data_IF_470823469832
#
_entry.id   IF_470823469832
#
_cell.length_a   1.000
_cell.length_b   1.000
_cell.length_c   1.000
_cell.angle_alpha   90.00
_cell.angle_beta   90.00
_cell.angle_gamma   90.00
#
_symmetry.space_group_name_H-M   'P 1'
#
loop_
_entity.id
_entity.type
_entity.pdbx_description
1 polymer ?
#
# COMPACT_ATOMS: atom_id res chain seq x y z
N UNK A 1 10.28 19.85 -30.28
CA UNK A 1 10.97 19.06 -30.62
C UNK A 1 10.24 17.93 -30.31
N UNK A 2 10.31 16.44 -30.87
CA UNK A 2 9.70 15.25 -30.28
C UNK A 2 10.08 14.93 -29.52
N UNK A 3 9.49 14.26 -28.50
CA UNK A 3 10.02 13.37 -27.34
C UNK A 3 10.31 11.61 -27.94
N UNK A 4 12.28 11.61 -28.04
CA UNK A 4 12.13 10.41 -28.57
C UNK A 4 11.99 9.33 -27.71
N UNK A 5 11.37 9.34 -26.71
CA UNK A 5 11.70 8.37 -25.35
C UNK A 5 9.57 7.98 -25.56
N UNK A 6 9.01 8.93 -25.66
CA UNK A 6 7.53 9.03 -26.34
C UNK A 6 6.69 8.25 -27.02
N UNK A 7 7.84 8.97 -28.22
CA UNK A 7 7.54 7.97 -29.41
C UNK A 7 7.85 6.72 -29.32
N UNK A 8 9.04 6.31 -29.17
CA UNK A 8 9.26 4.81 -28.49
C UNK A 8 8.67 4.01 -28.42
N UNK A 9 8.03 3.93 -27.08
CA UNK A 9 7.24 3.77 -26.56
C UNK A 9 5.94 3.62 -26.67
N UNK A 10 5.44 4.72 -27.33
CA UNK A 10 3.96 4.93 -27.88
C UNK A 10 3.71 4.12 -29.18
N UNK A 11 4.42 4.01 -30.09
CA UNK A 11 4.53 3.11 -31.07
C UNK A 11 4.51 1.62 -31.36
N UNK A 12 5.52 1.87 -30.12
CA UNK A 12 5.92 -0.20 -30.07
C UNK A 12 4.30 -0.54 -29.36
N UNK A 13 4.04 0.51 -28.48
CA UNK A 13 2.58 -0.48 -27.83
C UNK A 13 1.70 -0.33 -28.14
N UNK A 14 1.23 0.68 -29.60
CA UNK A 14 0.15 0.74 -30.85
C UNK A 14 0.20 -1.00 -31.32
N UNK A 15 1.74 -0.49 -31.99
CA UNK A 15 2.19 -1.79 -32.67
C UNK A 15 1.97 -3.67 -31.76
N UNK A 16 2.32 -3.96 -30.55
CA UNK A 16 1.61 -4.81 -29.70
C UNK A 16 0.43 -4.80 -29.54
N UNK A 17 -0.41 -3.79 -29.27
CA UNK A 17 -2.07 -4.15 -29.18
C UNK A 17 -2.77 -4.52 -30.36
N UNK A 18 -2.33 -4.05 -31.87
CA UNK A 18 -2.51 -4.27 -32.77
C UNK A 18 -2.45 -5.69 -32.80
N UNK A 19 -1.50 -6.16 -32.54
CA UNK A 19 -1.10 -7.58 -33.24
C UNK A 19 -1.78 -8.71 -31.84
N UNK A 20 -1.70 -8.27 -30.85
CA UNK A 20 -2.99 -9.01 -29.77
C UNK A 20 -4.18 -9.00 -30.25
N UNK A 21 -4.83 -7.73 -31.39
CA UNK A 21 -5.85 -7.95 -31.77
C UNK A 21 -5.80 -9.02 -32.86
N UNK A 22 -5.34 -9.29 -33.97
CA UNK A 22 -5.44 -9.70 -35.09
C UNK A 22 -4.72 -11.35 -33.97
N UNK A 23 -4.13 -11.82 -32.91
CA UNK A 23 -3.46 -12.78 -32.34
C UNK A 23 -5.20 -13.35 -32.04
N UNK A 24 -5.85 -12.26 -31.30
CA UNK A 24 -7.35 -12.88 -30.41
C UNK A 24 -8.60 -13.19 -31.85
N UNK A 25 -8.29 -12.55 -33.05
CA UNK A 25 -9.21 -12.03 -33.65
C UNK A 25 -10.50 -11.12 -33.13
N UNK A 26 -9.86 -10.25 -32.15
CA UNK A 26 -10.82 -9.48 -32.23
C UNK A 26 -11.72 -8.40 -32.66
N UNK A 27 -12.96 -8.71 -32.66
CA UNK A 27 -14.15 -8.44 -33.83
C UNK A 27 -14.25 -6.68 -33.09
N UNK A 28 -15.16 -5.91 -34.02
CA UNK A 28 -15.24 -4.57 -33.81
C UNK A 28 -16.22 -4.38 -33.01
N UNK A 29 -17.25 -5.50 -32.31
CA UNK A 29 -18.02 -5.37 -31.00
C UNK A 29 -16.90 -5.27 -29.60
N UNK A 30 -15.92 -6.43 -30.20
CA UNK A 30 -15.34 -7.07 -28.65
C UNK A 30 -14.59 -5.63 -28.63
N UNK A 31 -13.83 -4.92 -29.46
CA UNK A 31 -13.12 -3.66 -28.71
C UNK A 31 -14.10 -2.53 -28.45
N UNK A 32 -15.77 -2.35 -28.96
CA UNK A 32 -16.54 -1.25 -28.76
C UNK A 32 -16.57 -1.64 -26.82
N UNK A 33 -16.95 -3.35 -26.89
CA UNK A 33 -16.80 -3.43 -25.35
C UNK A 33 -15.98 -2.91 -24.32
N UNK A 34 -14.68 -3.48 -24.71
CA UNK A 34 -13.15 -2.93 -24.20
C UNK A 34 -13.34 -1.05 -23.87
N UNK A 35 -13.53 -0.85 -24.96
CA UNK A 35 -13.32 0.73 -24.82
C UNK A 35 -14.68 1.06 -23.99
N UNK A 36 -15.59 0.84 -23.97
CA UNK A 36 -17.06 0.97 -22.91
C UNK A 36 -16.68 0.77 -21.41
N UNK A 37 -16.10 -0.19 -21.48
CA UNK A 37 -15.29 -0.69 -19.81
C UNK A 37 -14.36 0.35 -19.44
N UNK A 38 -13.31 1.14 -19.79
CA UNK A 38 -13.30 1.99 -19.60
C UNK A 38 -13.57 3.36 -19.53
N UNK A 39 -14.35 3.74 -20.40
CA UNK A 39 -14.88 4.98 -20.34
C UNK A 39 -15.72 4.76 -19.19
N UNK A 40 -16.78 3.85 -18.97
CA UNK A 40 -17.28 3.52 -17.96
C UNK A 40 -16.49 3.45 -16.35
N UNK A 41 -15.36 2.98 -16.20
CA UNK A 41 -14.31 3.07 -15.37
C UNK A 41 -13.92 4.76 -15.32
N UNK A 42 -13.94 5.63 -16.02
CA UNK A 42 -13.60 6.93 -15.46
C UNK A 42 -14.42 7.63 -15.12
N UNK A 43 -15.86 7.00 -15.59
CA UNK A 43 -17.06 7.87 -15.05
C UNK A 43 -17.79 7.89 -14.00
N UNK A 44 -17.40 6.57 -13.31
CA UNK A 44 -17.39 6.14 -12.02
C UNK A 44 -16.46 6.34 -10.99
N UNK A 45 -15.38 6.89 -11.37
CA UNK A 45 -13.79 6.88 -11.08
C UNK A 45 -13.15 5.79 -10.04
N UNK A 46 -13.69 4.69 -10.89
CA UNK A 46 -12.44 3.42 -10.80
C UNK A 46 -11.38 3.16 -12.03
N UNK A 47 -11.10 4.14 -12.51
CA UNK A 47 -9.86 4.17 -13.40
C UNK A 47 -8.63 3.85 -12.73
N UNK A 48 -8.15 4.37 -11.57
CA UNK A 48 -7.37 3.92 -11.05
C UNK A 48 -7.16 2.66 -10.38
N UNK A 49 -8.41 2.13 -9.92
CA UNK A 49 -8.62 0.52 -8.95
C UNK A 49 -8.51 -0.20 -10.55
N UNK A 50 -9.27 0.14 -11.66
CA UNK A 50 -8.89 -0.58 -12.87
C UNK A 50 -7.21 -1.10 -13.20
N UNK A 51 -6.40 0.10 -13.09
CA UNK A 51 -5.18 0.04 -13.83
C UNK A 51 -4.28 -0.74 -12.58
N UNK A 52 -4.50 -0.42 -11.52
CA UNK A 52 -3.70 -1.16 -9.73
C UNK A 52 -4.09 -2.68 -9.94
N UNK A 53 -5.63 -3.04 -10.07
CA UNK A 53 -5.56 -4.25 -10.14
C UNK A 53 -5.25 -5.54 -11.09
N UNK A 54 -4.85 -4.76 -12.12
CA UNK A 54 -4.31 -5.31 -13.39
C UNK A 54 -2.68 -4.71 -13.76
N UNK A 55 -2.09 -4.14 -13.13
CA UNK A 55 -1.03 -3.43 -13.67
C UNK A 55 0.09 -3.01 -12.96
N UNK A 56 -0.19 -2.26 -11.98
CA UNK A 56 0.80 -1.49 -10.68
C UNK A 56 1.35 -2.56 -9.98
N UNK A 57 1.11 -3.62 -10.20
CA UNK A 57 2.14 -4.68 -9.50
C UNK A 57 3.38 -5.20 -10.31
N UNK A 58 3.41 -4.97 -11.39
CA UNK A 58 4.30 -5.00 -12.59
C UNK A 58 5.26 -3.93 -12.76
N UNK A 59 4.63 -2.77 -12.62
CA UNK A 59 5.03 -1.17 -11.97
C UNK A 59 6.46 -1.55 -10.80
N UNK A 60 5.52 -1.84 -9.55
CA UNK A 60 6.32 -1.99 -8.78
C UNK A 60 7.47 -3.13 -8.61
N UNK A 61 6.78 -4.04 -9.61
CA UNK A 61 8.31 -4.81 -9.69
C UNK A 61 9.82 -4.72 -10.29
N UNK A 62 9.43 -3.99 -11.36
CA UNK A 62 10.19 -3.14 -12.73
C UNK A 62 11.41 -2.04 -11.39
N UNK A 63 10.10 -1.13 -10.72
CA UNK A 63 11.31 -0.46 -9.67
C UNK A 63 12.08 -1.35 -8.49
N UNK A 64 11.62 -2.29 -8.30
CA UNK A 64 12.08 -3.39 -7.32
C UNK A 64 13.02 -4.29 -7.82
N UNK A 65 13.52 -4.18 -9.14
CA UNK A 65 14.84 -5.31 -10.05
C UNK A 65 16.15 -4.72 -9.46
N UNK A 66 16.17 -3.23 -9.49
CA UNK A 66 17.17 -2.36 -9.51
C UNK A 66 17.37 -2.11 -7.74
N UNK A 67 16.46 -2.19 -6.40
CA UNK A 67 16.59 -1.62 -5.23
C UNK A 67 17.17 -2.68 -4.13
N UNK A 68 17.83 -2.07 -3.68
CA UNK A 68 18.64 -2.41 -2.39
C UNK A 68 17.62 -1.79 -1.03
N UNK A 69 17.72 -2.62 -0.28
CA UNK A 69 16.93 -1.95 1.48
C UNK A 69 15.83 -3.14 0.64
N UNK A 70 14.76 -2.44 2.03
CA UNK A 70 12.96 -2.72 1.85
C UNK A 70 12.56 -2.84 0.20
N UNK A 71 11.61 -4.23 0.07
CA UNK A 71 11.01 -3.88 -0.87
C UNK A 71 10.16 -2.83 -1.37
N UNK A 72 9.56 -2.15 -2.12
CA UNK A 72 8.36 -1.58 -2.66
C UNK A 72 7.44 -2.22 -3.14
N UNK A 73 6.21 -1.33 -2.80
CA UNK A 73 4.74 -2.53 -3.30
C UNK A 73 3.82 -1.04 -3.96
N UNK A 74 2.75 -1.97 -4.07
CA UNK A 74 2.13 -0.78 -5.06
C UNK A 74 1.61 0.13 -4.09
N UNK A 75 1.24 1.60 -4.39
CA UNK A 75 0.47 2.57 -3.07
C UNK A 75 -0.84 2.32 -3.54
N UNK A 76 -1.85 1.92 -4.10
CA UNK A 76 -3.13 1.47 -4.54
C UNK A 76 -4.13 2.77 -4.61
N UNK A 77 -5.30 2.99 -4.46
CA UNK A 77 -6.13 3.98 -4.96
C UNK A 77 -6.53 5.51 -3.88
N UNK A 78 -5.97 4.61 -2.27
CA UNK A 78 -6.55 5.23 -1.06
C UNK A 78 -5.65 6.18 -0.24
N UNK A 79 -4.57 6.31 -1.32
CA UNK A 79 -3.72 7.25 -0.74
C UNK A 79 -3.97 8.93 -0.36
N UNK A 80 -3.84 9.36 0.72
CA UNK A 80 -4.59 10.85 0.90
C UNK A 80 -2.79 11.39 1.53
N UNK A 81 -2.31 12.72 0.57
CA UNK A 81 -1.62 13.61 1.26
C UNK A 81 -2.38 14.51 2.47
N UNK A 82 -1.24 14.48 3.24
CA UNK A 82 -1.69 15.38 4.07
C UNK A 82 -2.94 14.70 5.75
N UNK A 83 -2.27 14.09 5.80
CA UNK A 83 -2.25 12.81 7.38
C UNK A 83 -2.33 13.90 8.21
N UNK A 84 -2.98 13.73 9.46
CA UNK A 84 -2.24 14.48 10.80
C UNK A 84 -0.78 13.73 11.18
N UNK A 85 -0.18 15.10 11.49
CA UNK A 85 1.19 14.95 12.54
C UNK A 85 0.93 13.98 14.36
N UNK A 86 1.12 13.12 14.29
CA UNK A 86 1.15 12.46 16.00
C UNK A 86 2.84 12.59 16.33
N UNK A 87 2.04 12.63 17.28
CA UNK A 87 3.07 12.79 19.03
C UNK A 87 3.26 11.68 19.73
N UNK A 88 4.31 11.21 20.27
CA UNK A 88 4.58 10.04 20.95
C UNK A 88 3.62 10.88 22.32
N UNK A 89 3.30 9.18 22.63
CA UNK A 89 3.22 7.95 22.29
C UNK A 89 2.22 8.19 21.47
N UNK A 90 2.57 7.17 19.89
CA UNK A 90 1.56 7.81 18.85
C UNK A 90 0.75 6.28 18.57
N UNK A 91 -0.62 6.78 18.63
CA UNK A 91 -1.62 6.30 18.55
C UNK A 91 -2.03 6.69 17.43
N UNK A 92 -3.40 6.23 16.69
CA UNK A 92 -3.60 6.32 15.25
C UNK A 92 -5.01 6.95 15.69
N UNK A 93 -5.23 8.31 15.07
CA UNK A 93 -6.92 8.59 15.32
C UNK A 93 -7.49 8.04 14.80
N UNK A 94 -8.47 7.63 15.66
CA UNK A 94 -9.75 6.82 15.38
C UNK A 94 -10.86 6.96 16.33
N UNK A 95 -12.28 6.17 16.31
CA UNK A 95 -13.12 6.51 16.62
C UNK A 95 -13.32 5.95 18.09
N UNK A 96 -13.97 7.10 18.85
CA UNK A 96 -14.25 6.05 19.80
C UNK A 96 -14.85 4.81 19.81
N UNK A 97 -14.23 3.97 20.66
CA UNK A 97 -14.11 2.06 20.51
C UNK A 97 -14.29 2.01 19.29
N UNK A 98 -13.42 2.06 18.32
CA UNK A 98 -12.77 1.49 17.43
C UNK A 98 -12.57 0.53 17.18
N UNK A 99 -13.90 -0.43 16.85
CA UNK A 99 -13.63 -1.85 16.38
C UNK A 99 -12.77 -2.41 15.85
N UNK A 100 -11.77 -3.62 16.39
CA UNK A 100 -11.25 -4.30 15.67
C UNK A 100 -10.08 -4.70 16.87
N UNK A 101 -9.21 -5.89 16.62
CA UNK A 101 -8.15 -6.28 17.73
C UNK A 101 -7.09 -5.00 18.12
N UNK A 102 -6.84 -4.76 19.00
CA UNK A 102 -5.30 -3.68 19.26
C UNK A 102 -4.28 -4.06 18.41
N UNK A 103 -3.40 -3.23 17.93
CA UNK A 103 -2.26 -3.61 17.21
C UNK A 103 -1.36 -2.83 17.50
N UNK A 104 0.42 -3.27 17.84
CA UNK A 104 1.16 -2.40 18.18
C UNK A 104 1.93 -2.67 16.48
N UNK A 105 2.49 -1.55 16.00
CA UNK A 105 3.19 -1.77 14.50
C UNK A 105 4.51 -1.07 15.71
N UNK A 106 6.14 -1.61 15.27
CA UNK A 106 7.24 -1.06 15.21
C UNK A 106 8.06 -1.73 14.53
N UNK A 107 9.37 -0.88 14.95
CA UNK A 107 10.48 -1.47 13.99
C UNK A 107 12.01 -0.62 13.86
N UNK A 108 12.68 -0.75 13.12
CA UNK A 108 13.46 0.30 13.30
C UNK A 108 13.70 0.51 12.01
N UNK A 109 14.46 1.80 11.15
CA UNK A 109 14.55 2.33 10.33
C UNK A 109 16.04 2.51 10.27
N UNK A 110 16.77 1.66 8.84
CA UNK A 110 18.28 1.66 9.00
C UNK A 110 18.65 2.04 7.43
N UNK A 111 20.03 2.39 7.20
CA UNK A 111 20.51 2.12 6.11
C UNK A 111 21.33 0.90 5.48
N UNK A 112 21.28 1.10 4.49
CA UNK A 112 22.05 -0.71 3.96
C UNK A 112 23.11 -1.24 5.05
N UNK A 113 23.82 0.29 5.65
CA UNK A 113 24.85 -0.41 6.06
C UNK A 113 24.71 -0.94 7.46
N UNK A 114 23.65 -0.72 8.35
CA UNK A 114 22.98 -1.20 9.57
C UNK A 114 23.02 0.63 10.52
N UNK A 115 23.00 1.65 9.93
CA UNK A 115 23.01 2.34 10.48
C UNK A 115 21.48 3.33 10.99
N UNK A 116 20.92 3.54 12.20
CA UNK A 116 19.53 3.99 12.38
C UNK A 116 19.31 4.96 11.38
N UNK A 117 18.39 5.49 11.12
CA UNK A 117 18.08 6.82 10.21
C UNK A 117 16.92 7.33 11.30
N UNK A 118 17.25 8.44 11.86
CA UNK A 118 16.61 9.14 12.46
C UNK A 118 15.62 9.88 12.21
N UNK A 119 14.64 10.53 12.49
CA UNK A 119 13.33 10.94 12.46
C UNK A 119 12.69 11.14 10.59
N UNK A 120 13.17 10.25 10.35
CA UNK A 120 12.06 9.56 8.95
C UNK A 120 10.75 9.68 9.17
N UNK A 121 10.27 9.96 8.34
CA UNK A 121 8.78 10.31 8.35
C UNK A 121 8.51 8.62 7.95
N UNK A 122 7.08 8.49 9.03
CA UNK A 122 6.16 7.16 7.99
C UNK A 122 4.66 7.51 8.12
N UNK A 123 4.00 7.56 7.05
CA UNK A 123 2.91 7.67 6.51
C UNK A 123 2.47 6.67 6.63
N UNK A 124 1.27 6.35 7.18
CA UNK A 124 0.37 5.31 7.93
C UNK A 124 -1.41 5.31 7.41
N UNK A 125 -1.51 4.36 6.83
CA UNK A 125 -2.93 4.10 6.46
C UNK A 125 -3.41 2.87 6.36
N UNK A 126 -4.61 2.52 6.63
CA UNK A 126 -4.85 0.88 6.33
C UNK A 126 -6.96 1.49 6.77
N UNK A 127 -7.61 0.18 6.15
CA UNK A 127 -8.88 -0.09 6.47
C UNK A 127 -8.96 -0.22 7.89
N UNK A 128 -10.52 -0.02 8.17
CA UNK A 128 -11.36 0.13 9.90
C UNK A 128 -11.41 -1.54 9.39
N UNK A 129 -12.20 -1.91 10.44
CA UNK A 129 -12.74 -3.52 10.92
C UNK A 129 -13.82 -3.84 9.74
N UNK A 130 -14.66 -3.21 8.79
CA UNK A 130 -15.64 -3.42 8.07
C UNK A 130 -14.54 -3.49 6.44
N UNK A 131 -13.44 -3.24 6.80
CA UNK A 131 -12.80 -3.29 5.27
C UNK A 131 -12.45 -1.82 4.63
N UNK A 132 -13.17 -0.43 5.29
CA UNK A 132 -12.73 0.64 4.44
C UNK A 132 -12.62 1.94 5.14
N UNK A 133 -11.74 2.41 4.33
CA UNK A 133 -10.92 3.71 4.16
C UNK A 133 -11.62 5.01 4.20
N UNK A 134 -10.78 5.44 5.38
CA UNK A 134 -11.60 6.94 5.98
C UNK A 134 -11.44 8.02 4.77
N UNK A 135 -12.42 9.04 4.40
CA UNK A 135 -11.93 9.92 3.63
C UNK A 135 -12.12 9.89 2.20
N UNK A 136 -12.22 8.02 2.14
CA UNK A 136 -13.08 7.45 0.63
C UNK A 136 -14.60 7.18 0.98
N UNK A 137 -14.84 6.23 2.06
CA UNK A 137 -15.95 5.44 2.50
C UNK A 137 -16.72 6.74 3.52
N UNK A 138 -18.26 6.73 3.22
CA UNK A 138 -18.95 7.47 3.88
C UNK A 138 -18.93 6.75 5.57
N UNK A 139 -19.22 7.77 6.55
CA UNK A 139 -20.00 7.28 7.87
C UNK A 139 -18.77 7.10 8.81
N UNK A 140 -17.37 7.10 7.99
CA UNK A 140 -15.80 7.14 9.14
C UNK A 140 -15.09 8.66 9.32
N UNK A 141 -15.02 8.81 10.56
CA UNK A 141 -14.40 10.15 10.80
C UNK A 141 -13.21 10.53 9.81
N UNK A 142 -12.95 11.72 9.21
CA UNK A 142 -11.65 12.33 8.63
C UNK A 142 -10.31 11.59 9.23
N UNK A 143 -9.64 11.09 8.28
CA UNK A 143 -8.30 10.72 8.95
C UNK A 143 -8.40 9.37 10.14
N UNK A 144 -9.43 9.05 10.03
CA UNK A 144 -9.43 7.33 11.10
C UNK A 144 -8.79 6.49 10.64
N UNK A 145 -7.58 5.97 11.06
CA UNK A 145 -6.73 4.96 10.64
C UNK A 145 -6.06 5.73 9.79
N UNK A 146 -5.48 6.87 9.72
CA UNK A 146 -4.59 7.54 8.84
C UNK A 146 -3.29 7.92 9.72
N UNK A 147 -1.98 8.19 9.44
CA UNK A 147 -1.37 9.50 10.48
C UNK A 147 0.07 9.85 9.85
N UNK A 148 0.94 10.60 10.52
CA UNK A 148 1.98 10.67 9.68
C UNK A 148 2.57 11.04 11.55
N UNK A 149 4.13 9.94 11.37
CA UNK A 149 4.55 9.75 12.57
C UNK A 149 6.28 9.82 12.44
N UNK A 150 7.29 9.81 13.07
CA UNK A 150 8.55 9.96 12.67
C UNK A 150 9.57 8.75 14.04
N UNK A 151 10.55 8.24 13.39
CA UNK A 151 11.05 7.45 14.08
C UNK A 151 11.89 8.62 14.45
N UNK A 152 12.51 7.82 15.65
CA UNK A 152 13.07 8.48 17.59
C UNK A 152 14.44 8.89 16.92
N UNK A 153 15.73 8.74 17.57
CA UNK A 153 17.47 9.00 17.25
C UNK A 153 17.82 7.95 17.41
N UNK A 154 16.96 6.99 17.85
CA UNK A 154 17.74 5.63 17.37
C UNK A 154 17.25 4.76 16.08
N UNK A 155 16.74 5.19 14.84
CA UNK A 155 15.62 5.00 14.16
C UNK A 155 14.42 4.22 14.35
N UNK A 156 13.88 4.01 15.97
CA UNK A 156 13.08 3.35 15.88
C UNK A 156 11.69 3.78 16.24
N UNK A 157 10.92 2.78 15.78
CA UNK A 157 9.36 3.62 15.85
C UNK A 157 8.38 2.86 16.63
N UNK A 158 7.13 3.75 17.02
CA UNK A 158 6.02 1.85 17.22
C UNK A 158 4.80 3.03 17.47
N UNK A 159 3.61 2.58 16.74
CA UNK A 159 2.43 3.05 16.68
C UNK A 159 1.50 2.17 17.41
N UNK A 160 0.63 2.63 18.00
CA UNK A 160 -0.69 1.50 18.48
C UNK A 160 -2.02 2.03 17.36
N UNK A 161 -2.97 0.91 16.93
CA UNK A 161 -3.57 0.75 15.81
C UNK A 161 -4.20 -0.31 16.09
N UNK A 162 -5.53 -0.45 15.35
CA UNK A 162 -6.14 -2.01 14.83
C UNK A 162 -5.46 -2.92 14.06
N UNK A 163 -5.61 -4.11 14.11
CA UNK A 163 -5.74 -4.92 13.03
C UNK A 163 -6.29 -4.85 12.06
N UNK A 164 -6.28 -4.31 10.48
CA UNK A 164 -7.09 -4.70 9.39
C UNK A 164 -7.46 -5.95 9.30
N UNK A 165 -8.63 -6.27 8.45
CA UNK A 165 -9.09 -7.74 8.28
C UNK A 165 -8.82 -7.56 6.36
N UNK A 166 -8.65 -8.73 5.97
CA UNK A 166 -8.96 -8.98 4.73
C UNK A 166 -10.08 -8.04 3.88
N UNK A 167 -10.22 -7.35 2.76
CA UNK A 167 -11.16 -6.51 2.58
C UNK A 167 -11.68 -7.27 0.53
N UNK A 168 -12.91 -6.71 0.42
CA UNK A 168 -12.82 -6.64 -1.02
C UNK A 168 -12.97 -5.39 -1.80
N UNK A 169 -12.39 -5.05 -2.89
CA UNK A 169 -12.28 -4.16 -3.51
C UNK A 169 -13.69 -4.05 -4.18
N UNK A 170 -13.90 -2.79 -4.53
CA UNK A 170 -15.13 -2.80 -5.33
C UNK A 170 -15.80 -3.69 -6.24
N UNK A 171 -16.58 -4.05 -6.14
CA UNK A 171 -17.11 -5.22 -6.98
C UNK A 171 -18.31 -4.72 -8.26
N UNK A 172 -19.14 -3.67 -8.10
CA UNK A 172 -20.08 -3.24 -8.71
C UNK A 172 -19.90 -3.10 -9.71
N UNK A 173 -18.43 -2.49 -9.90
CA UNK A 173 -18.09 -1.34 -10.72
C UNK A 173 -17.27 -2.26 -11.91
N UNK A 174 -16.74 -1.42 -12.65
CA UNK A 174 -16.28 -2.13 -13.99
C UNK A 174 -15.54 -3.13 -14.06
N UNK A 175 -14.28 -2.73 -12.88
CA UNK A 175 -13.50 -4.37 -12.37
C UNK A 175 -13.58 -5.22 -11.94
N UNK A 176 -14.80 -5.20 -11.00
CA UNK A 176 -15.52 -6.42 -10.68
C UNK A 176 -16.24 -7.10 -11.41
N UNK A 177 -16.41 -6.24 -12.88
CA UNK A 177 -17.04 -7.24 -13.74
C UNK A 177 -16.25 -8.39 -14.58
N UNK A 178 -14.70 -7.02 -15.00
CA UNK A 178 -13.97 -7.81 -15.14
C UNK A 178 -13.35 -9.21 -14.51
N UNK A 179 -13.24 -9.05 -12.93
CA UNK A 179 -12.70 -9.92 -12.17
C UNK A 179 -13.59 -11.25 -12.25
N UNK A 180 -14.89 -10.65 -12.23
CA UNK A 180 -16.27 -11.84 -12.54
C UNK A 180 -16.38 -12.38 -13.65
N UNK A 181 -15.44 -12.02 -14.82
CA UNK A 181 -15.83 -12.70 -15.99
C UNK A 181 -14.95 -13.74 -16.09
N UNK A 182 -12.96 -13.01 -14.91
CA UNK A 182 -12.12 -13.81 -15.24
C UNK A 182 -12.37 -15.06 -13.90
N UNK A 183 -13.57 -15.51 -13.03
CA UNK A 183 -13.74 -16.19 -12.26
C UNK A 183 -12.68 -15.63 -11.11
N UNK A 184 -12.41 -14.33 -10.73
CA UNK A 184 -11.12 -14.16 -10.01
C UNK A 184 -12.17 -13.17 -8.72
N UNK A 185 -11.33 -13.60 -7.62
CA UNK A 185 -12.64 -12.67 -6.26
C UNK A 185 -12.05 -11.34 -6.21
N UNK A 186 -12.50 -10.40 -5.02
CA UNK A 186 -11.75 -8.98 -5.31
C UNK A 186 -11.31 -9.23 -3.89
N UNK A 187 -10.80 -9.84 -3.15
CA UNK A 187 -10.63 -9.81 -1.46
C UNK A 187 -8.50 -9.87 -2.16
N UNK A 188 -8.46 -8.61 -0.88
CA UNK A 188 -7.34 -8.32 -0.82
C UNK A 188 -6.95 -8.86 0.44
N UNK A 189 -5.54 -9.62 0.92
CA UNK A 189 -5.41 -9.63 2.36
C UNK A 189 -5.17 -8.81 3.24
N UNK A 190 -5.20 -9.00 4.63
CA UNK A 190 -4.79 -7.90 5.32
C UNK A 190 -3.48 -7.17 5.47
N UNK A 191 -3.60 -5.94 5.40
CA UNK A 191 -2.28 -5.09 5.33
C UNK A 191 -2.21 -3.72 5.72
N UNK A 192 -0.74 -2.80 6.27
CA UNK A 192 -0.80 -2.12 6.58
C UNK A 192 -0.07 -1.12 5.37
N UNK A 193 -0.47 0.11 5.03
CA UNK A 193 0.02 0.44 3.88
C UNK A 193 0.70 1.59 4.65
N UNK A 194 2.26 1.78 4.08
CA UNK A 194 3.53 2.90 4.61
C UNK A 194 3.90 3.64 2.99
N UNK A 195 3.80 4.85 3.79
CA UNK A 195 5.23 5.57 3.24
C UNK A 195 6.03 5.94 4.06
N UNK A 196 7.62 5.79 3.94
CA UNK A 196 8.67 5.91 4.91
C UNK A 196 9.60 7.30 3.88
N UNK A 197 9.54 8.22 4.50
CA UNK A 197 10.43 9.38 3.81
C UNK A 197 11.64 10.26 4.77
N UNK A 198 12.54 10.28 4.10
CA UNK A 198 13.79 10.90 4.82
C UNK A 198 14.29 11.88 3.78
N UNK A 199 15.30 13.19 3.75
CA UNK A 199 15.47 13.60 2.93
C UNK A 199 16.74 13.39 2.28
N UNK A 200 17.85 12.50 2.97
CA UNK A 200 19.06 11.67 2.35
C UNK A 200 18.55 10.57 1.48
N UNK A 201 17.09 9.79 1.76
CA UNK A 201 16.58 8.99 1.15
C UNK A 201 15.80 8.55 0.37
N UNK A 202 15.13 9.83 -0.21
CA UNK A 202 14.04 9.99 -0.26
C UNK A 202 12.72 9.69 0.04
N UNK A 203 11.42 8.98 -0.77
CA UNK A 203 10.10 8.40 -0.39
C UNK A 203 10.31 6.92 -1.01
N UNK A 204 9.83 5.74 -0.24
CA UNK A 204 9.70 4.91 -0.61
C UNK A 204 8.34 4.40 -0.08
N UNK A 205 7.55 3.83 -0.89
CA UNK A 205 6.26 2.97 -0.69
C UNK A 205 6.04 1.88 -0.81
N UNK A 206 5.34 1.31 0.64
CA UNK A 206 5.52 -0.13 0.48
C UNK A 206 4.49 -0.56 1.57
N UNK A 207 3.80 -1.94 1.69
CA UNK A 207 2.75 -2.66 2.06
C UNK A 207 3.15 -3.18 3.10
N UNK A 208 2.52 -3.54 4.53
CA UNK A 208 3.45 -4.67 5.27
C UNK A 208 1.89 -5.78 5.18
N UNK A 209 2.29 -7.01 4.71
CA UNK A 209 1.05 -8.59 5.63
C UNK A 209 1.48 -8.91 6.49
N UNK A 210 0.29 -9.83 6.90
CA UNK A 210 0.29 -10.97 7.74
C UNK A 210 0.01 -12.24 7.39
N UNK A 211 1.69 -13.27 8.10
CA UNK A 211 2.05 -14.42 7.91
C UNK A 211 0.45 -14.97 8.49
N UNK A 212 0.06 -16.23 7.36
CA UNK A 212 -1.33 -16.80 7.77
C UNK A 212 -2.42 -16.63 7.89
N UNK A 213 -2.34 -15.29 7.02
CA UNK A 213 -3.96 -14.62 6.64
C UNK A 213 -4.23 -15.09 5.60
N UNK A 214 -5.33 -14.66 5.50
CA UNK A 214 -5.88 -15.10 3.87
C UNK A 214 -6.20 -14.40 2.86
N UNK A 215 -6.06 -15.20 1.61
CA UNK A 215 -5.47 -14.38 0.30
C UNK A 215 -3.95 -13.67 0.08
N UNK A 216 -3.60 -13.95 0.86
CA UNK A 216 -1.72 -14.07 0.83
C UNK A 216 -1.46 -14.31 -0.71
N UNK A 217 -1.90 -15.61 -0.96
CA UNK A 217 -1.11 -15.75 -2.30
C UNK A 217 -1.96 -16.13 -3.26
N UNK A 218 -2.96 -15.15 -3.79
CA UNK A 218 -3.53 -14.78 -3.83
C UNK A 218 -4.76 -13.36 -4.53
N UNK A 219 -3.50 -12.43 -3.73
CA UNK A 219 -4.37 -10.98 -3.60
C UNK A 219 -4.90 -10.44 -4.97
N UNK A 220 -6.25 -9.99 -4.94
CA UNK A 220 -6.69 -9.16 -6.17
C UNK A 220 -5.81 -8.52 -7.21
N UNK A 221 -4.89 -7.87 -6.42
CA UNK A 221 -3.81 -7.03 -6.72
C UNK A 221 -2.36 -7.44 -7.40
N UNK A 222 -2.21 -8.58 -6.80
CA UNK A 222 -1.11 -9.39 -6.99
C UNK A 222 -0.23 -8.42 -6.22
N UNK A 223 -0.03 -7.95 -5.18
CA UNK A 223 0.78 -7.04 -4.46
C UNK A 223 1.43 -7.81 -3.05
N UNK A 224 1.79 -8.67 -2.79
CA UNK A 224 2.01 -9.86 -1.38
C UNK A 224 3.54 -9.84 -2.60
N UNK A 225 4.66 -9.58 -1.94
CA UNK A 225 6.00 -10.33 -1.98
C UNK A 225 6.86 -10.47 -0.80
N UNK A 226 7.76 -11.12 -0.81
CA UNK A 226 8.81 -11.83 -0.59
C UNK A 226 9.63 -10.73 0.54
N UNK A 227 9.87 -10.80 2.11
CA UNK A 227 9.98 -9.54 2.71
C UNK A 227 9.37 -8.74 2.95
N UNK A 228 7.79 -8.83 2.32
CA UNK A 228 6.58 -7.84 2.84
C UNK A 228 5.53 -8.67 3.95
N UNK A 229 5.98 -10.14 4.37
CA UNK A 229 4.78 -10.67 4.58
C UNK A 229 6.06 -10.39 6.67
N UNK A 230 5.57 -10.26 7.01
CA UNK A 230 5.72 -10.22 8.93
C UNK A 230 4.80 -11.40 9.46
N UNK A 231 5.90 -11.71 10.87
CA UNK A 231 4.87 -12.41 11.90
C UNK A 231 3.97 -11.90 12.68
N UNK A 232 2.61 -11.91 12.95
CA UNK A 232 2.01 -11.63 13.93
C UNK A 232 1.60 -12.31 15.05
N UNK A 233 2.20 -11.75 15.99
CA UNK A 233 2.50 -12.14 17.44
C UNK A 233 1.14 -11.63 18.99
N UNK A 234 0.78 -12.75 19.00
CA UNK A 234 -0.70 -12.70 19.65
C UNK A 234 0.18 -12.10 21.09
N UNK A 235 -0.16 -11.36 22.05
CA UNK A 235 0.22 -11.31 23.38
C UNK A 235 -1.14 -11.12 24.19
N UNK A 236 -1.25 -11.99 24.98
CA UNK A 236 -2.35 -12.28 26.70
C UNK A 236 -1.41 -12.94 27.62
N UNK A 237 -0.54 -12.99 27.88
CA UNK A 237 0.19 -12.70 29.16
C UNK A 237 0.24 -11.75 30.24
N UNK A 238 -0.14 -11.76 31.41
CA UNK A 238 -0.36 -10.88 32.55
C UNK A 238 1.14 -10.02 32.40
N UNK A 239 2.27 -10.24 31.67
CA UNK A 239 3.37 -9.47 31.91
C UNK A 239 3.02 -8.65 30.83
N UNK A 240 2.63 -8.95 29.31
CA UNK A 240 2.97 -8.15 28.46
C UNK A 240 2.21 -7.01 28.58
N UNK A 241 0.82 -7.44 29.41
CA UNK A 241 -0.29 -6.88 29.77
C UNK A 241 -0.13 -5.38 30.77
N UNK A 242 0.77 -5.87 31.88
CA UNK A 242 1.16 -5.32 33.00
C UNK A 242 2.51 -4.16 31.86
N UNK A 243 2.88 -4.42 31.21
CA UNK A 243 4.16 -3.14 30.84
C UNK A 243 3.75 -2.54 30.08
N UNK A 244 2.03 -3.06 29.15
CA UNK A 244 1.67 -1.61 27.86
C UNK A 244 0.41 -1.13 29.43
N UNK A 245 -0.07 -1.24 30.52
CA UNK A 245 -0.97 -0.70 31.20
C UNK A 245 -2.39 -1.01 30.52
N UNK A 246 -2.29 -2.92 29.48
CA UNK A 246 -3.67 -3.10 29.29
C UNK A 246 -4.36 -4.10 29.84
N UNK A 247 -5.80 -4.06 29.59
CA UNK A 247 -6.51 -5.13 30.28
C UNK A 247 -6.87 -6.42 29.62
N UNK A 248 -6.73 -5.96 28.20
CA UNK A 248 -7.27 -7.45 27.10
C UNK A 248 -6.30 -7.64 26.12
N UNK A 249 -5.79 -8.86 25.78
CA UNK A 249 -4.77 -8.89 24.17
C UNK A 249 -4.81 -7.92 23.82
N UNK A 250 -3.60 -8.02 22.72
CA UNK A 250 -2.86 -7.22 21.80
C UNK A 250 -2.38 -8.29 20.91
N UNK A 251 -1.86 -7.30 19.64
CA UNK A 251 -1.00 -7.89 18.38
C UNK A 251 -0.05 -7.33 18.55
N UNK A 252 1.15 -7.65 18.04
CA UNK A 252 2.43 -7.08 17.84
C UNK A 252 3.06 -7.63 16.37
N UNK A 253 3.43 -6.57 15.94
CA UNK A 253 3.98 -7.37 14.53
C UNK A 253 4.84 -6.01 14.59
N UNK A 254 6.45 -6.55 14.18
CA UNK A 254 7.79 -5.77 13.91
C UNK A 254 8.25 -5.98 12.81
N UNK A 255 8.42 -5.13 11.80
CA UNK A 255 9.20 -4.69 10.87
C UNK A 255 10.39 -3.49 10.82
N UNK A 256 11.49 -4.21 10.48
CA UNK A 256 12.15 -3.28 10.11
C UNK A 256 12.12 -2.54 8.57
N UNK A 257 12.42 -1.30 8.58
CA UNK A 257 12.72 -1.02 7.09
C UNK A 257 14.19 -0.08 6.83
N UNK A 258 14.61 -0.90 5.77
CA UNK A 258 15.97 -0.84 5.37
C UNK A 258 16.09 0.03 4.21
N UNK A 259 16.32 1.35 4.05
CA UNK A 259 16.31 2.29 3.05
C UNK A 259 17.92 2.84 2.03
N UNK A 260 17.70 2.55 0.93
CA UNK A 260 18.82 2.76 -0.11
C UNK A 260 18.52 4.39 -0.43
N UNK A 261 19.98 5.14 -0.41
CA UNK A 261 19.81 6.17 -1.16
C UNK A 261 19.73 6.47 -2.53
N UNK A 262 18.56 7.27 -3.10
CA UNK A 262 18.07 7.75 -4.40
C UNK A 262 19.77 7.99 -5.13
N UNK A 263 20.23 7.35 -6.57
CA UNK A 263 21.25 7.90 -7.01
C UNK A 263 20.50 9.08 -7.20
N UNK A 264 21.89 10.26 -7.14
CA UNK A 264 21.41 11.49 -8.34
C UNK A 264 21.00 12.45 -7.04
N UNK A 265 20.22 12.29 -6.12
CA UNK A 265 20.20 13.74 -4.91
C UNK A 265 21.27 13.78 -4.21
N UNK A 266 22.00 15.02 -4.58
CA UNK A 266 22.90 15.15 -3.48
C UNK A 266 22.02 15.97 -2.48
N UNK A 267 22.36 16.24 -1.73
CA UNK A 267 21.13 16.82 0.03
C UNK A 267 21.27 17.99 -0.11
N UNK A 268 21.40 18.97 -1.40
CA UNK A 268 21.10 20.60 -1.63
C UNK A 268 19.95 20.78 -2.61
N UNK A 269 18.96 19.72 -2.85
CA UNK A 269 17.92 20.00 -3.37
C UNK A 269 16.71 20.26 -2.40
N UNK A 270 16.46 21.28 -1.63
CA UNK A 270 15.54 22.15 -0.89
C UNK A 270 14.52 22.12 -2.19
N UNK A 271 13.22 21.27 -1.88
CA UNK A 271 12.62 22.16 -2.89
C UNK A 271 11.54 22.99 -2.70
N UNK A 272 11.18 24.41 -3.12
CA UNK A 272 10.56 25.62 -2.52
C UNK A 272 9.21 25.11 -2.29
#
# INVERSE_FOLDING_TARGET
MVNQRVKTVIEDLETTLCAFMRKHQISHSEYRAATDLIIQSIKLGEESLLFDVFFEAEASDISNNERQGSPEAIEGPFYLRGAPQLYPPYVMPQRDNEPGELLFFKGAITDLEGNPVPEAELDLWHADALGLYSNIHPGIPDWNLRGRFYANKQGQYEIQSILPPPYEIPKAGPTGAVLSALGRHCFRPAHLHVKVKHPAFGEMTSQLYFEGGEYLDNDVASAVRDGLVAKLVYRDSAEDLAIRGLTKPYYEVIYDFVLSAVPGKTATERTI
#
